data_IF_224649400246
#
_entry.id   IF_224649400246
#
_cell.length_a   1.000
_cell.length_b   1.000
_cell.length_c   1.000
_cell.angle_alpha   90.00
_cell.angle_beta   90.00
_cell.angle_gamma   90.00
#
_symmetry.space_group_name_H-M   'P 1'
#
loop_
_entity.id
_entity.type
_entity.pdbx_description
1 polymer ?
#
# COMPACT_ATOMS: atom_id res chain seq x y z
N UNK A 1 -34.73 -20.81 26.47
CA UNK A 1 -33.71 -19.46 26.88
C UNK A 1 -32.71 -19.55 25.86
N UNK A 2 -32.79 -18.70 25.07
CA UNK A 2 -31.89 -18.82 23.98
C UNK A 2 -30.80 -17.05 24.17
N UNK A 3 -30.43 -17.20 25.56
CA UNK A 3 -29.36 -16.12 25.52
C UNK A 3 -28.04 -15.93 24.63
N UNK A 4 -28.41 -15.61 23.23
CA UNK A 4 -27.31 -15.52 22.59
C UNK A 4 -26.87 -13.80 22.02
N UNK A 5 -26.10 -13.40 22.65
CA UNK A 5 -25.07 -12.64 22.00
C UNK A 5 -24.73 -11.61 21.33
N UNK A 6 -26.47 -10.99 21.07
CA UNK A 6 -26.13 -9.36 20.34
C UNK A 6 -25.00 -8.99 20.79
N UNK A 7 -24.43 -8.70 21.84
CA UNK A 7 -23.53 -8.27 22.53
C UNK A 7 -21.78 -8.51 21.44
N UNK A 8 -21.65 -9.76 21.57
CA UNK A 8 -20.56 -10.09 21.00
C UNK A 8 -20.18 -9.83 19.58
N UNK A 9 -21.00 -9.68 19.03
CA UNK A 9 -21.20 -10.10 17.32
C UNK A 9 -20.79 -8.22 17.29
N UNK A 10 -21.68 -7.73 18.08
CA UNK A 10 -21.46 -5.92 17.31
C UNK A 10 -20.04 -5.76 17.84
N UNK A 11 -19.29 -6.03 19.29
CA UNK A 11 -17.69 -5.96 19.48
C UNK A 11 -16.97 -6.31 18.41
N UNK A 12 -17.50 -7.78 18.00
CA UNK A 12 -16.39 -8.32 16.51
C UNK A 12 -16.60 -7.73 15.24
N UNK A 13 -17.44 -6.92 14.66
CA UNK A 13 -17.68 -6.05 14.02
C UNK A 13 -16.87 -4.78 14.35
N UNK A 14 -17.33 -3.84 15.23
CA UNK A 14 -16.44 -2.66 15.71
C UNK A 14 -14.64 -2.83 15.75
N UNK A 15 -14.49 -3.95 16.76
CA UNK A 15 -13.04 -4.15 16.61
C UNK A 15 -12.67 -5.02 14.89
N UNK A 16 -13.24 -5.24 14.21
CA UNK A 16 -12.69 -5.71 13.19
C UNK A 16 -13.02 -4.27 11.79
N UNK A 17 -13.89 -3.68 11.95
CA UNK A 17 -13.57 -1.53 11.78
C UNK A 17 -12.45 -1.46 11.82
N UNK A 18 -12.47 -1.23 13.07
CA UNK A 18 -11.07 -0.68 13.78
C UNK A 18 -9.58 -0.81 13.40
N UNK A 19 -9.76 -2.28 13.06
CA UNK A 19 -8.57 -2.90 12.62
C UNK A 19 -8.02 -2.38 11.65
N UNK A 20 -9.36 -3.04 10.61
CA UNK A 20 -9.58 -2.27 9.10
C UNK A 20 -9.18 -0.48 8.85
N UNK A 21 -9.81 0.33 10.17
CA UNK A 21 -9.43 1.89 9.82
C UNK A 21 -7.98 2.01 10.16
N UNK A 22 -7.42 0.98 11.00
CA UNK A 22 -5.95 1.23 11.51
C UNK A 22 -4.94 0.57 10.27
N UNK A 23 -5.14 -0.28 9.84
CA UNK A 23 -4.49 -0.68 8.44
C UNK A 23 -4.57 0.15 7.12
N UNK A 24 -5.96 0.76 6.90
CA UNK A 24 -6.01 2.01 5.75
C UNK A 24 -5.29 3.02 6.73
N UNK A 25 -5.17 3.47 7.82
CA UNK A 25 -4.55 4.48 8.12
C UNK A 25 -2.90 4.30 8.35
N UNK A 26 -2.09 3.10 8.79
CA UNK A 26 -0.74 2.12 8.59
C UNK A 26 -0.54 2.51 6.83
N UNK A 27 -1.55 2.20 5.65
CA UNK A 27 -0.79 2.36 5.22
C UNK A 27 -1.08 3.50 4.62
N UNK A 28 -1.87 4.54 4.91
CA UNK A 28 -1.85 6.33 5.10
C UNK A 28 -0.45 7.21 5.64
N UNK A 29 -0.02 6.79 6.81
CA UNK A 29 1.00 7.33 7.35
C UNK A 29 2.70 6.45 7.16
N UNK A 30 2.58 5.14 6.79
CA UNK A 30 3.76 4.62 6.70
C UNK A 30 3.78 4.13 4.97
N UNK A 31 2.86 3.98 4.29
CA UNK A 31 3.10 3.82 2.99
C UNK A 31 3.14 2.85 2.65
N UNK A 32 2.48 1.86 3.06
CA UNK A 32 2.00 0.47 2.61
C UNK A 32 2.84 -0.50 3.42
N UNK A 33 2.67 -2.00 2.83
CA UNK A 33 3.75 -2.84 3.52
C UNK A 33 5.09 -3.03 2.49
N UNK A 34 6.00 -3.34 3.39
CA UNK A 34 7.49 -3.64 3.34
C UNK A 34 7.44 -4.30 1.89
N UNK A 35 7.72 -4.02 0.41
CA UNK A 35 7.89 -4.16 -0.82
C UNK A 35 6.66 -4.39 -1.26
N UNK A 36 5.99 -3.16 -1.12
CA UNK A 36 4.40 -2.96 -2.00
C UNK A 36 4.70 -1.96 -2.66
N UNK A 37 4.16 -1.88 -4.04
CA UNK A 37 4.27 -1.12 -4.92
C UNK A 37 2.87 -0.25 -5.20
N UNK A 38 3.47 0.67 -5.47
CA UNK A 38 1.90 1.79 -5.22
C UNK A 38 2.46 2.59 -6.28
N UNK A 39 0.68 3.11 -6.71
CA UNK A 39 0.96 4.42 -7.56
C UNK A 39 0.84 5.41 -7.41
N UNK A 40 1.88 6.69 -8.53
CA UNK A 40 2.17 7.61 -8.08
C UNK A 40 1.67 8.86 -9.45
N UNK A 41 0.94 9.60 -9.16
CA UNK A 41 1.46 10.76 -10.03
C UNK A 41 2.11 12.23 -9.64
N UNK A 42 3.15 12.45 -9.66
CA UNK A 42 4.35 13.43 -9.82
C UNK A 42 4.37 14.63 -10.87
N UNK A 43 3.82 15.64 -10.31
CA UNK A 43 3.70 16.93 -11.06
C UNK A 43 5.22 17.77 -11.02
N UNK A 44 5.80 17.03 -10.17
CA UNK A 44 7.04 18.18 -9.95
C UNK A 44 8.57 16.95 -10.17
N UNK A 45 9.19 16.96 -10.79
CA UNK A 45 10.59 15.82 -11.43
C UNK A 45 11.10 15.87 -9.52
N UNK A 46 11.03 14.07 -9.87
CA UNK A 46 11.45 13.32 -7.91
C UNK A 46 12.28 12.60 -8.86
N UNK A 47 13.69 12.50 -7.91
CA UNK A 47 14.69 11.76 -8.32
C UNK A 47 14.25 10.12 -8.16
N UNK A 48 14.71 9.69 -9.08
CA UNK A 48 14.36 8.19 -8.74
C UNK A 48 15.12 7.51 -7.50
N UNK A 49 14.87 6.64 -6.59
CA UNK A 49 16.16 6.25 -5.64
C UNK A 49 17.31 5.05 -6.55
N UNK A 50 16.82 3.94 -7.34
CA UNK A 50 17.76 3.41 -7.85
C UNK A 50 18.77 4.05 -9.13
N UNK A 51 17.91 4.52 -10.01
CA UNK A 51 19.01 5.48 -11.32
C UNK A 51 19.74 7.02 -10.59
N UNK A 52 18.97 7.01 -10.31
CA UNK A 52 19.32 8.60 -9.77
C UNK A 52 18.88 9.67 -10.65
N UNK A 53 17.97 9.33 -11.67
CA UNK A 53 17.66 9.87 -12.76
C UNK A 53 16.17 11.14 -12.32
N UNK A 54 15.93 12.01 -12.47
CA UNK A 54 14.75 12.77 -12.53
C UNK A 54 13.57 12.06 -12.77
N UNK A 55 12.48 11.90 -12.37
CA UNK A 55 10.96 11.12 -13.25
C UNK A 55 10.35 12.19 -12.50
N UNK A 56 9.10 11.98 -13.60
CA UNK A 56 7.68 12.88 -13.70
C UNK A 56 6.89 12.00 -14.21
N UNK A 57 5.66 13.11 -13.87
CA UNK A 57 4.17 12.36 -14.33
C UNK A 57 3.95 10.56 -13.81
N UNK A 58 3.27 9.78 -14.26
CA UNK A 58 3.01 8.79 -14.11
C UNK A 58 4.29 7.88 -13.60
N UNK A 59 4.08 7.63 -12.44
CA UNK A 59 5.19 6.76 -11.29
C UNK A 59 4.89 5.49 -10.17
N UNK A 60 5.61 4.76 -10.16
CA UNK A 60 5.59 4.14 -9.16
C UNK A 60 6.45 4.21 -7.70
N UNK A 61 5.76 3.85 -6.84
CA UNK A 61 6.66 3.82 -5.82
C UNK A 61 6.51 2.77 -4.86
N UNK A 62 7.56 2.17 -4.14
CA UNK A 62 8.14 1.43 -3.45
C UNK A 62 8.04 1.73 -2.35
N UNK A 63 7.37 0.44 -1.25
CA UNK A 63 7.95 0.86 0.40
C UNK A 63 9.25 -0.13 0.64
N UNK A 64 9.82 1.17 0.86
CA UNK A 64 11.63 0.48 1.73
C UNK A 64 11.45 1.08 3.37
N UNK A 65 11.81 0.33 3.64
CA UNK A 65 12.11 1.27 5.62
C UNK A 65 10.87 1.51 5.87
N UNK A 66 9.70 0.74 5.81
CA UNK A 66 7.90 1.09 6.10
C UNK A 66 8.25 2.96 5.43
N UNK A 67 8.31 3.53 3.78
CA UNK A 67 8.15 4.74 3.52
C UNK A 67 8.00 4.53 1.98
N UNK A 68 6.94 5.12 1.43
CA UNK A 68 6.85 5.13 0.09
C UNK A 68 8.06 6.13 -0.73
N UNK A 69 8.85 5.23 -1.61
CA UNK A 69 9.98 6.05 -2.21
C UNK A 69 9.86 5.80 -3.27
N UNK A 70 9.94 6.94 -4.47
CA UNK A 70 9.74 7.00 -5.83
C UNK A 70 11.30 6.13 -6.61
N UNK A 71 10.12 5.21 -7.16
CA UNK A 71 11.05 4.11 -8.18
C UNK A 71 10.64 3.97 -9.24
N UNK A 72 11.33 3.78 -10.30
CA UNK A 72 10.50 2.75 -11.74
C UNK A 72 10.98 1.53 -11.05
N UNK A 73 10.11 0.73 -11.66
CA UNK A 73 10.15 -0.30 -11.89
C UNK A 73 11.03 -1.16 -12.75
N UNK A 74 11.56 -2.39 -12.37
CA UNK A 74 12.66 -2.71 -13.52
C UNK A 74 11.50 -3.57 -14.39
N UNK A 75 11.91 -4.46 -15.40
CA UNK A 75 11.30 -5.21 -16.43
C UNK A 75 11.07 -6.17 -16.21
N UNK A 76 11.23 -7.10 -14.54
CA UNK A 76 11.57 -8.20 -14.24
C UNK A 76 10.22 -7.89 -13.09
N UNK A 77 10.39 -7.05 -11.96
CA UNK A 77 9.34 -6.35 -11.38
C UNK A 77 8.00 -6.20 -11.90
N UNK A 78 8.16 -5.51 -13.10
CA UNK A 78 6.96 -5.53 -13.37
C UNK A 78 6.33 -6.77 -13.88
N UNK A 79 7.10 -7.23 -14.38
CA UNK A 79 6.36 -8.44 -14.99
C UNK A 79 5.74 -9.58 -13.74
N UNK A 80 6.77 -9.51 -12.64
CA UNK A 80 6.13 -9.74 -11.30
C UNK A 80 4.69 -9.20 -10.55
N UNK A 81 5.02 -7.91 -10.99
CA UNK A 81 3.52 -7.29 -10.45
C UNK A 81 2.48 -6.92 -11.58
N UNK A 82 2.34 -7.80 -12.50
CA UNK A 82 1.42 -7.59 -13.80
C UNK A 82 1.06 -9.61 -13.76
N UNK A 83 1.74 -10.41 -13.17
CA UNK A 83 1.65 -11.70 -12.93
C UNK A 83 0.64 -12.09 -11.67
N UNK A 84 0.99 -10.96 -10.26
CA UNK A 84 0.42 -10.90 -9.31
C UNK A 84 -1.12 -10.27 -9.86
N UNK A 85 -1.20 -9.62 -10.79
CA UNK A 85 -2.76 -9.19 -11.23
C UNK A 85 -3.44 -9.56 -12.26
N UNK A 86 -3.14 -10.81 -12.75
CA UNK A 86 -3.64 -11.20 -13.99
C UNK A 86 -5.08 -12.31 -12.59
N UNK A 87 -6.08 -11.62 -13.04
CA UNK A 87 -7.66 -11.47 -12.56
C UNK A 87 -8.21 -12.12 -14.27
#
# INVERSE_FOLDING_TARGET
>A
MRDTTFGDTAKGIFLSFLAALKRALMIYLNGGKEDEWGYAVVTDPVTDINTKMPIAGHVMRKVIDGKFVHRQMTEEERDDFDAGRSW
#
